data_IF_294036878659
#
_entry.id   IF_294036878659
#
_cell.length_a   1.000
_cell.length_b   1.000
_cell.length_c   1.000
_cell.angle_alpha   90.00
_cell.angle_beta   90.00
_cell.angle_gamma   90.00
#
_symmetry.space_group_name_H-M   'P 1'
#
loop_
_entity.id
_entity.type
_entity.pdbx_description
1 polymer ?
#
# COMPACT_ATOMS: atom_id res chain seq x y z
N UNK A 1 -21.12 15.23 -8.86
CA UNK A 1 -21.38 13.68 -8.59
C UNK A 1 -21.59 14.37 -6.71
N UNK A 2 -22.53 14.21 -5.86
CA UNK A 2 -21.97 14.50 -4.60
C UNK A 2 -21.53 12.79 -3.70
N UNK A 3 -20.65 12.86 -3.35
CA UNK A 3 -20.15 11.17 -2.58
C UNK A 3 -21.26 10.83 -2.13
N UNK A 4 -21.45 9.30 -1.85
CA UNK A 4 -22.09 8.60 -0.99
C UNK A 4 -21.97 9.14 0.18
N UNK A 5 -22.83 8.76 1.43
CA UNK A 5 -23.08 9.28 2.35
C UNK A 5 -23.20 7.97 3.20
N UNK A 6 -22.20 7.36 3.81
CA UNK A 6 -21.84 6.94 4.70
C UNK A 6 -22.22 6.31 5.84
N UNK A 7 -22.95 5.46 6.27
CA UNK A 7 -22.91 5.36 7.76
C UNK A 7 -22.11 5.53 8.48
N UNK A 8 -21.75 6.43 9.67
CA UNK A 8 -20.96 6.63 10.72
C UNK A 8 -21.03 6.45 12.11
N UNK A 9 -21.12 4.97 12.42
CA UNK A 9 -21.33 4.40 13.94
C UNK A 9 -20.47 5.50 14.63
N UNK A 10 -20.65 5.37 15.74
CA UNK A 10 -20.06 5.95 16.89
C UNK A 10 -19.50 4.99 17.70
N UNK A 11 -20.48 4.34 18.46
CA UNK A 11 -20.41 3.16 19.40
C UNK A 11 -20.90 2.15 18.49
N UNK A 12 -20.40 0.50 19.48
CA UNK A 12 -20.57 0.15 19.05
C UNK A 12 -21.74 -0.85 19.35
N UNK A 13 -22.83 0.09 19.91
CA UNK A 13 -24.31 -0.19 20.03
C UNK A 13 -24.65 -0.36 18.62
N UNK A 14 -24.49 1.07 18.23
CA UNK A 14 -25.08 1.58 16.55
C UNK A 14 -24.02 0.52 15.86
N UNK A 15 -22.81 0.17 16.18
CA UNK A 15 -22.49 -0.72 14.56
C UNK A 15 -22.91 -2.29 14.70
N UNK A 16 -23.35 -2.64 15.90
CA UNK A 16 -23.80 -4.11 15.93
C UNK A 16 -25.05 -4.01 15.80
N UNK A 17 -25.77 -2.93 16.17
CA UNK A 17 -27.60 -2.58 15.20
C UNK A 17 -27.30 -3.08 13.71
N UNK A 18 -26.32 -1.99 12.98
CA UNK A 18 -26.39 -1.94 11.63
C UNK A 18 -25.40 -3.07 11.04
N UNK A 19 -25.48 -3.78 11.77
CA UNK A 19 -24.87 -5.22 11.37
C UNK A 19 -25.38 -6.63 11.38
N UNK A 20 -26.55 -6.11 12.55
CA UNK A 20 -27.87 -7.44 13.11
C UNK A 20 -28.46 -7.76 11.64
N UNK A 21 -28.06 -9.05 11.44
CA UNK A 21 -28.80 -10.11 10.37
C UNK A 21 -29.64 -11.36 11.01
N UNK A 22 -30.73 -11.52 11.05
CA UNK A 22 -30.82 -12.75 11.31
C UNK A 22 -31.00 -13.95 10.30
N UNK A 23 -30.50 -13.98 8.95
CA UNK A 23 -30.61 -14.38 8.02
C UNK A 23 -29.24 -15.25 7.58
N UNK A 24 -27.67 -14.42 8.46
CA UNK A 24 -27.08 -14.49 7.79
C UNK A 24 -26.01 -13.58 7.94
N UNK A 25 -24.51 -13.44 7.66
CA UNK A 25 -23.54 -12.86 7.57
C UNK A 25 -23.83 -10.94 6.96
N UNK A 26 -23.73 -9.80 7.56
CA UNK A 26 -24.05 -8.65 6.51
C UNK A 26 -22.75 -8.08 6.41
N UNK A 27 -22.84 -6.88 5.24
CA UNK A 27 -21.90 -6.01 4.55
C UNK A 27 -22.13 -4.76 4.67
N UNK A 28 -21.35 -3.68 4.91
CA UNK A 28 -21.68 -2.60 5.06
C UNK A 28 -20.09 -1.67 4.15
N UNK A 29 -20.57 -0.76 3.85
CA UNK A 29 -19.62 0.37 4.03
C UNK A 29 -19.97 1.54 4.56
N UNK A 30 -18.75 1.92 5.63
CA UNK A 30 -19.19 2.79 6.91
C UNK A 30 -18.02 4.01 6.95
N UNK A 31 -18.12 4.89 7.60
CA UNK A 31 -16.81 5.72 8.13
C UNK A 31 -16.61 5.47 9.32
N UNK A 32 -15.12 4.71 9.50
CA UNK A 32 -14.71 4.14 10.78
C UNK A 32 -13.98 5.42 11.16
N UNK A 33 -14.59 5.72 12.47
CA UNK A 33 -13.20 6.87 13.20
C UNK A 33 -12.88 6.19 14.48
N UNK A 34 -11.48 6.68 14.44
CA UNK A 34 -10.69 6.30 15.77
C UNK A 34 -11.01 5.77 17.06
N UNK A 35 -12.14 6.82 17.75
CA UNK A 35 -12.73 5.86 18.86
C UNK A 35 -13.55 4.70 18.95
N UNK A 36 -14.43 4.55 17.34
CA UNK A 36 -14.64 3.10 17.11
C UNK A 36 -13.66 2.03 16.93
N UNK A 37 -12.70 2.16 16.59
CA UNK A 37 -11.58 1.68 16.17
C UNK A 37 -10.98 0.86 17.13
N UNK A 38 -10.11 2.15 17.77
CA UNK A 38 -10.02 1.38 19.30
C UNK A 38 -11.30 0.89 20.52
N UNK A 39 -12.08 1.01 20.07
CA UNK A 39 -13.14 0.17 20.66
C UNK A 39 -13.22 -1.48 20.79
N UNK A 40 -13.27 -1.86 18.91
CA UNK A 40 -12.92 -3.10 18.33
C UNK A 40 -11.94 -3.22 18.30
N UNK A 41 -10.60 -2.87 18.80
CA UNK A 41 -9.59 -3.52 18.91
C UNK A 41 -9.86 -4.33 20.12
N UNK A 42 -10.43 -3.86 21.54
CA UNK A 42 -10.46 -3.99 22.42
C UNK A 42 -11.45 -5.54 22.69
N UNK A 43 -12.02 -5.99 21.46
CA UNK A 43 -12.64 -7.07 20.75
C UNK A 43 -11.88 -7.84 20.32
N UNK A 44 -10.77 -7.35 20.30
CA UNK A 44 -9.74 -8.36 19.66
C UNK A 44 -8.78 -9.22 20.45
N UNK A 45 -9.27 -10.32 20.52
CA UNK A 45 -9.07 -11.53 21.33
C UNK A 45 -7.68 -12.44 21.28
N UNK A 46 -7.83 -13.02 19.81
CA UNK A 46 -7.02 -13.74 19.06
C UNK A 46 -6.30 -13.74 18.08
N UNK A 47 -6.39 -12.59 17.12
CA UNK A 47 -5.82 -12.36 16.08
C UNK A 47 -4.12 -12.36 16.28
N UNK A 48 -3.36 -12.76 15.02
CA UNK A 48 -1.67 -12.81 15.13
C UNK A 48 -0.81 -11.81 15.56
N UNK A 49 0.17 -12.05 15.95
CA UNK A 49 1.01 -11.16 16.05
C UNK A 49 1.22 -9.27 14.93
N UNK A 50 0.76 -7.99 15.58
CA UNK A 50 0.79 -6.87 14.78
C UNK A 50 2.29 -7.00 13.89
N UNK A 51 1.92 -6.69 12.47
CA UNK A 51 3.58 -6.35 11.68
C UNK A 51 3.35 -4.56 11.77
N UNK A 52 3.89 -4.13 12.75
CA UNK A 52 4.15 -2.70 12.60
C UNK A 52 4.62 -2.06 11.30
N UNK A 53 5.50 -2.35 10.53
CA UNK A 53 5.57 -1.65 9.14
C UNK A 53 4.26 -1.84 8.19
N UNK A 54 3.46 -3.03 8.33
CA UNK A 54 2.12 -2.73 8.09
C UNK A 54 1.16 -1.66 8.72
N UNK A 55 1.31 -1.38 9.39
CA UNK A 55 0.39 -0.37 9.97
C UNK A 55 1.12 1.07 9.56
N UNK A 56 2.10 0.93 9.88
CA UNK A 56 2.51 2.71 9.46
C UNK A 56 2.51 3.06 8.05
N UNK A 57 2.83 2.02 6.67
CA UNK A 57 1.90 1.76 5.57
C UNK A 57 0.74 2.42 5.59
N UNK A 58 0.09 1.99 5.79
CA UNK A 58 -1.54 2.07 6.41
C UNK A 58 -1.82 2.96 6.54
N UNK A 59 -0.82 3.58 8.04
CA UNK A 59 -0.76 4.97 8.31
C UNK A 59 -0.71 6.21 7.39
N UNK A 60 0.50 6.11 6.47
CA UNK A 60 0.52 6.85 5.66
C UNK A 60 -0.35 7.11 4.34
N UNK A 61 -0.71 6.10 3.79
CA UNK A 61 -1.84 5.69 3.18
C UNK A 61 -3.24 6.81 3.67
N UNK A 62 -3.39 6.51 4.53
CA UNK A 62 -4.29 7.28 5.46
C UNK A 62 -4.09 8.95 5.76
N UNK A 63 -3.59 9.34 5.75
CA UNK A 63 -2.69 11.15 6.36
C UNK A 63 -2.38 11.59 4.59
N UNK A 64 -2.16 10.74 4.06
CA UNK A 64 -1.84 11.12 2.99
C UNK A 64 -3.59 11.09 1.93
N UNK A 65 -4.22 10.95 3.03
CA UNK A 65 -6.12 11.28 2.02
C UNK A 65 -6.04 9.75 0.53
N UNK A 66 -5.11 8.75 0.45
CA UNK A 66 -4.69 7.90 -0.56
C UNK A 66 -5.24 6.41 0.08
N UNK A 67 -6.19 6.48 1.58
CA UNK A 67 -7.01 5.12 1.72
C UNK A 67 -7.76 4.41 0.44
N UNK A 68 -7.45 3.20 0.02
CA UNK A 68 -8.11 2.40 -0.92
C UNK A 68 -9.31 1.98 -0.30
N UNK A 69 -10.79 2.07 -1.06
CA UNK A 69 -11.90 1.10 -0.48
C UNK A 69 -11.69 0.20 -1.54
N UNK A 70 -10.99 -0.71 -1.34
CA UNK A 70 -10.96 -1.87 -2.29
C UNK A 70 -10.96 -3.32 -1.70
N UNK A 71 -12.20 -3.17 -1.26
CA UNK A 71 -13.07 -4.45 -0.96
C UNK A 71 -12.62 -4.98 0.72
N UNK A 72 -11.59 -5.42 0.85
CA UNK A 72 -10.86 -5.01 1.88
C UNK A 72 -11.52 -5.13 2.97
N UNK A 73 -12.06 -5.83 4.39
CA UNK A 73 -12.86 -5.46 5.24
C UNK A 73 -12.69 -5.86 6.51
N UNK A 74 -13.15 -4.91 7.71
CA UNK A 74 -12.29 -5.31 8.88
C UNK A 74 -14.17 -6.52 8.94
N UNK A 75 -13.36 -7.80 9.46
CA UNK A 75 -14.40 -9.00 9.88
C UNK A 75 -14.89 -9.09 10.81
N UNK A 76 -16.29 -9.41 11.77
CA UNK A 76 -16.32 -9.29 12.61
C UNK A 76 -17.29 -10.47 13.07
N UNK A 77 -17.03 -11.52 14.29
CA UNK A 77 -17.93 -12.75 14.44
C UNK A 77 -19.45 -12.31 14.94
N UNK A 78 -19.92 -13.42 15.17
CA UNK A 78 -21.33 -13.44 15.47
C UNK A 78 -21.80 -12.53 17.04
N UNK A 79 -20.37 -12.41 17.42
CA UNK A 79 -20.51 -11.43 19.31
C UNK A 79 -19.71 -10.53 19.00
N UNK A 80 -19.82 -10.04 17.84
CA UNK A 80 -18.99 -8.94 17.25
C UNK A 80 -17.32 -8.80 17.73
N UNK A 81 -16.98 -9.88 17.85
CA UNK A 81 -15.37 -9.91 18.22
C UNK A 81 -14.46 -10.20 16.83
N UNK A 82 -12.91 -9.16 16.82
CA UNK A 82 -12.79 -8.65 15.26
C UNK A 82 -11.96 -10.39 15.19
N UNK A 83 -12.40 -10.84 14.07
CA UNK A 83 -11.62 -12.07 13.60
C UNK A 83 -10.63 -11.80 12.06
N UNK A 84 -10.50 -10.65 11.64
CA UNK A 84 -10.02 -10.00 10.98
C UNK A 84 -9.92 -8.45 10.69
N UNK A 85 -8.84 -7.29 10.32
CA UNK A 85 -8.20 -6.20 9.75
C UNK A 85 -7.83 -5.63 11.16
N UNK A 86 -7.09 -6.39 11.87
CA UNK A 86 -6.04 -5.76 13.30
C UNK A 86 -5.96 -4.30 13.05
N UNK A 87 -5.16 -4.87 11.52
CA UNK A 87 -3.85 -3.30 11.15
C UNK A 87 -4.58 -2.66 10.89
N UNK A 88 -5.57 -2.99 9.93
CA UNK A 88 -6.22 -1.42 9.72
C UNK A 88 -7.05 -0.73 10.85
N UNK A 89 -7.98 -1.24 11.80
CA UNK A 89 -8.25 -0.58 12.63
C UNK A 89 -6.85 -0.09 13.94
N UNK A 90 -5.50 -0.83 13.53
CA UNK A 90 -4.51 -0.04 14.40
C UNK A 90 -3.97 1.05 13.78
N UNK A 91 -4.18 1.22 12.03
CA UNK A 91 -3.37 2.47 11.60
C UNK A 91 -4.78 3.61 11.50
N UNK A 92 -6.00 3.11 11.73
CA UNK A 92 -6.97 4.36 12.15
C UNK A 92 -6.65 4.82 13.11
N UNK A 93 -6.52 4.21 14.29
CA UNK A 93 -6.02 4.70 15.33
C UNK A 93 -5.21 6.01 15.77
N UNK A 94 -3.85 5.30 14.36
CA UNK A 94 -2.89 5.89 15.06
C UNK A 94 -2.34 6.83 14.12
N UNK A 95 -3.38 6.87 12.72
CA UNK A 95 -3.67 8.15 11.97
C UNK A 95 -4.23 8.85 12.64
N UNK A 96 -4.92 8.91 13.25
CA UNK A 96 -6.16 9.77 13.85
C UNK A 96 -7.18 10.27 13.08
N UNK A 97 -7.18 9.77 11.84
CA UNK A 97 -8.29 10.14 10.27
C UNK A 97 -9.44 9.08 10.41
N UNK A 98 -10.70 9.72 10.29
CA UNK A 98 -11.66 8.61 9.73
C UNK A 98 -11.67 8.22 8.36
N UNK A 99 -11.94 6.33 8.64
CA UNK A 99 -11.89 5.96 6.95
C UNK A 99 -13.26 5.49 6.36
N UNK A 100 -13.01 5.81 5.07
CA UNK A 100 -13.98 4.67 4.16
C UNK A 100 -13.88 3.55 4.48
N UNK A 101 -14.61 2.29 4.95
CA UNK A 101 -14.30 0.86 4.74
C UNK A 101 -15.41 -0.30 4.80
N UNK A 102 -15.13 -1.42 4.01
CA UNK A 102 -16.20 -1.84 4.12
C UNK A 102 -15.99 -2.99 6.06
N UNK A 103 -16.85 -3.27 6.19
CA UNK A 103 -17.27 -3.75 7.55
C UNK A 103 -18.21 -5.36 7.57
N UNK A 104 -17.75 -6.16 8.22
CA UNK A 104 -18.83 -7.54 7.84
C UNK A 104 -18.80 -8.01 9.30
N UNK A 105 -20.40 -8.70 9.46
CA UNK A 105 -20.36 -9.00 10.75
C UNK A 105 -20.91 -10.31 10.68
N UNK A 106 -21.61 -10.81 11.58
CA UNK A 106 -22.36 -12.15 11.56
C UNK A 106 -21.41 -13.60 11.46
N UNK A 107 -20.09 -13.33 11.18
CA UNK A 107 -19.04 -14.58 10.40
C UNK A 107 -19.35 -16.01 11.43
N UNK A 108 -19.33 -16.53 11.25
CA UNK A 108 -19.03 -17.71 12.08
C UNK A 108 -17.28 -17.94 12.50
N UNK A 109 -17.04 -17.95 13.75
CA UNK A 109 -15.93 -17.98 14.66
C UNK A 109 -15.04 -18.76 13.45
N UNK A 110 -15.32 -20.30 13.42
CA UNK A 110 -14.11 -20.98 12.32
C UNK A 110 -13.63 -20.42 11.28
N UNK A 111 -14.53 -19.46 10.78
CA UNK A 111 -13.75 -18.91 9.29
C UNK A 111 -12.62 -18.15 9.73
N UNK A 112 -12.03 -17.66 10.54
CA UNK A 112 -11.10 -17.36 11.18
C UNK A 112 -9.68 -17.65 10.77
N UNK A 113 -10.10 -19.57 10.65
CA UNK A 113 -8.96 -20.40 10.47
C UNK A 113 -8.41 -20.61 8.58
N UNK A 114 -9.49 -19.84 7.40
CA UNK A 114 -9.17 -19.38 6.14
C UNK A 114 -8.77 -18.15 5.79
N UNK A 115 -9.00 -17.17 6.44
CA UNK A 115 -8.89 -16.13 6.22
C UNK A 115 -7.22 -15.48 6.04
N UNK A 116 -7.44 -15.13 5.50
CA UNK A 116 -5.18 -14.26 5.17
C UNK A 116 -4.21 -15.47 4.72
N UNK A 117 -5.23 -16.55 3.77
CA UNK A 117 -4.12 -17.36 3.04
C UNK A 117 -3.95 -16.81 1.77
N UNK A 118 -3.93 -15.66 1.11
CA UNK A 118 -3.76 -15.18 -0.31
C UNK A 118 -2.22 -14.36 -0.05
N UNK A 119 -1.57 -14.68 -1.41
CA UNK A 119 -0.75 -14.05 -1.31
C UNK A 119 -0.42 -12.59 -2.13
N UNK A 120 -0.20 -11.67 -1.19
CA UNK A 120 -0.33 -10.34 -0.70
C UNK A 120 0.50 -9.81 -2.32
N UNK A 121 -0.59 -9.27 -3.11
CA UNK A 121 0.01 -8.12 -4.21
C UNK A 121 1.12 -7.30 -3.96
N UNK A 122 2.67 -7.42 -4.75
CA UNK A 122 3.80 -6.66 -4.97
C UNK A 122 3.04 -5.53 -5.45
N UNK A 123 4.32 -4.62 -5.43
CA UNK A 123 4.22 -3.59 -6.15
C UNK A 123 4.25 -3.67 -7.68
N UNK A 124 4.92 -4.54 -7.93
CA UNK A 124 4.93 -5.21 -9.27
C UNK A 124 3.95 -5.60 -9.81
N UNK A 125 3.06 -6.48 -9.46
CA UNK A 125 2.17 -6.98 -9.66
C UNK A 125 0.96 -5.69 -9.92
N UNK A 126 1.13 -4.90 -8.90
CA UNK A 126 -0.01 -3.83 -8.84
C UNK A 126 0.00 -2.93 -10.28
N UNK A 127 1.32 -2.74 -10.37
CA UNK A 127 2.10 -2.01 -11.94
C UNK A 127 1.74 -2.79 -13.05
N UNK A 128 1.64 -4.68 -13.03
CA UNK A 128 1.73 -5.14 -14.16
C UNK A 128 -0.03 -4.90 -14.24
N UNK A 129 -1.27 -4.83 -13.50
CA UNK A 129 -2.09 -4.39 -13.40
C UNK A 129 -2.73 -3.07 -14.40
N UNK A 130 -1.86 -2.53 -14.36
CA UNK A 130 -1.87 -1.28 -14.81
C UNK A 130 -1.34 -1.31 -16.33
N UNK A 131 -0.98 -2.16 -16.89
CA UNK A 131 -0.34 -2.51 -18.34
C UNK A 131 1.10 -1.80 -18.30
N UNK A 132 2.00 -1.33 -16.90
CA UNK A 132 3.17 -1.02 -16.73
C UNK A 132 4.20 -1.85 -17.43
N UNK A 133 4.89 -1.65 -18.36
CA UNK A 133 5.97 -2.70 -19.43
C UNK A 133 7.08 -2.36 -18.05
N UNK A 134 8.20 -3.36 -18.16
CA UNK A 134 9.11 -3.70 -16.98
C UNK A 134 8.87 -3.22 -15.84
N UNK A 135 7.20 -3.46 -15.36
CA UNK A 135 7.09 -3.25 -14.36
C UNK A 135 7.90 -3.89 -12.78
N UNK A 136 8.72 -4.66 -12.76
CA UNK A 136 9.46 -5.31 -11.82
C UNK A 136 10.66 -4.16 -11.68
N UNK A 137 11.19 -3.96 -13.19
CA UNK A 137 12.76 -2.99 -12.82
C UNK A 137 11.66 -1.30 -12.25
N UNK A 138 10.55 -0.92 -12.89
CA UNK A 138 10.32 0.47 -12.66
C UNK A 138 9.71 0.23 -11.25
N UNK A 139 9.51 -1.11 -10.92
CA UNK A 139 9.24 -1.06 -8.68
C UNK A 139 10.75 -0.97 -8.61
N UNK A 140 11.45 -1.84 -8.62
CA UNK A 140 12.89 -1.47 -7.93
C UNK A 140 13.40 -0.04 -7.94
N UNK A 141 13.18 0.72 -9.58
CA UNK A 141 13.58 1.95 -9.30
C UNK A 141 12.76 3.22 -8.51
N UNK A 142 11.65 2.92 -8.57
CA UNK A 142 10.85 3.13 -7.53
C UNK A 142 10.90 3.62 -6.21
N UNK A 143 11.47 2.03 -5.70
CA UNK A 143 11.47 2.08 -4.35
C UNK A 143 12.84 3.06 -4.08
N UNK A 144 13.89 2.68 -5.34
CA UNK A 144 15.16 3.21 -4.73
C UNK A 144 15.27 5.36 -4.79
N UNK A 145 14.58 5.75 -5.64
CA UNK A 145 13.86 7.26 -5.96
C UNK A 145 13.08 8.08 -4.81
N UNK A 146 12.51 6.94 -4.42
CA UNK A 146 12.03 6.93 -3.32
C UNK A 146 12.20 7.39 -2.16
N UNK A 147 12.93 6.25 -1.77
CA UNK A 147 14.18 6.27 -0.82
C UNK A 147 15.49 7.69 -0.62
N UNK A 148 15.44 7.59 -1.56
CA UNK A 148 16.23 8.68 -2.18
C UNK A 148 15.85 10.37 -1.54
N UNK A 149 14.73 10.02 -1.88
CA UNK A 149 13.37 11.47 -1.58
C UNK A 149 13.45 11.87 -0.52
N UNK A 150 13.03 10.71 0.45
CA UNK A 150 13.36 10.01 1.56
C UNK A 150 14.16 10.99 2.22
N UNK A 151 15.44 10.95 1.93
CA UNK A 151 16.88 11.57 2.54
C UNK A 151 17.78 9.84 2.61
N UNK A 152 17.16 9.66 2.25
CA UNK A 152 18.48 7.76 2.40
C UNK A 152 19.35 7.13 1.20
N UNK A 153 19.87 8.49 0.62
CA UNK A 153 20.96 8.41 -0.14
C UNK A 153 21.77 7.37 -0.08
N UNK A 154 21.71 6.46 1.18
CA UNK A 154 22.24 5.15 1.76
C UNK A 154 21.99 3.95 0.97
N UNK A 155 20.97 3.87 0.79
CA UNK A 155 19.61 2.80 0.56
C UNK A 155 20.06 1.85 1.58
N UNK A 156 19.92 2.22 3.07
CA UNK A 156 20.25 1.47 4.06
C UNK A 156 19.12 1.02 5.05
N UNK A 157 17.65 2.35 4.89
CA UNK A 157 16.47 1.95 5.69
C UNK A 157 15.79 0.43 5.18
N UNK A 158 15.43 0.04 5.80
CA UNK A 158 14.03 -1.08 5.48
C UNK A 158 12.83 -0.80 5.34
N UNK A 159 12.77 0.88 5.03
CA UNK A 159 11.01 1.26 5.21
C UNK A 159 11.00 1.26 2.90
N UNK A 160 9.51 0.96 2.66
CA UNK A 160 9.59 0.99 1.71
C UNK A 160 8.43 1.77 1.16
N UNK A 161 7.84 2.22 -0.08
CA UNK A 161 6.96 2.91 -0.73
C UNK A 161 5.71 1.99 -0.99
N UNK A 162 4.45 2.62 -0.11
CA UNK A 162 3.29 1.75 -0.58
C UNK A 162 3.10 1.73 -2.19
N UNK A 163 2.03 0.22 -2.54
CA UNK A 163 1.85 0.99 -3.55
C UNK A 163 1.49 1.96 -4.32
N UNK A 164 0.14 2.59 -3.47
CA UNK A 164 -0.23 3.74 -3.49
C UNK A 164 0.99 5.21 -3.81
N UNK A 165 1.90 5.12 -2.92
CA UNK A 165 3.25 5.96 -3.16
C UNK A 165 4.05 5.70 -3.98
N UNK A 166 3.74 4.34 -5.08
CA UNK A 166 4.74 4.14 -5.82
C UNK A 166 4.12 4.73 -6.97
N UNK A 167 2.82 4.47 -7.44
CA UNK A 167 1.34 4.49 -8.14
C UNK A 167 2.09 6.42 -8.30
N UNK A 168 1.77 7.06 -7.44
CA UNK A 168 1.85 8.76 -7.28
C UNK A 168 3.32 9.08 -7.86
N UNK A 169 4.18 8.27 -7.01
CA UNK A 169 6.03 8.85 -7.63
C UNK A 169 5.72 8.36 -9.45
N UNK A 170 5.20 7.70 -9.38
CA UNK A 170 5.56 7.53 -11.20
C UNK A 170 4.63 8.06 -11.76
N UNK A 171 3.37 8.61 -11.34
CA UNK A 171 2.47 9.82 -12.02
C UNK A 171 3.46 11.08 -11.90
N UNK A 172 4.34 11.18 -10.96
CA UNK A 172 4.85 12.41 -10.74
C UNK A 172 6.32 12.74 -11.68
N UNK A 173 6.63 11.36 -11.98
CA UNK A 173 8.04 11.20 -12.75
C UNK A 173 7.81 9.49 -13.96
N UNK A 174 7.05 10.33 -14.88
CA UNK A 174 7.10 9.35 -15.47
C UNK A 174 8.24 9.04 -16.61
N UNK A 175 9.33 9.98 -16.52
CA UNK A 175 10.51 9.81 -16.96
C UNK A 175 11.48 8.45 -16.28
N UNK A 176 11.07 7.81 -14.91
CA UNK A 176 11.31 6.75 -14.85
C UNK A 176 10.91 5.24 -15.42
N UNK A 177 9.98 5.40 -16.48
CA UNK A 177 10.04 4.71 -17.56
C UNK A 177 11.33 4.25 -18.56
N UNK A 178 11.21 5.49 -19.20
CA UNK A 178 13.13 5.86 -19.94
C UNK A 178 14.37 5.06 -19.11
N UNK A 179 14.27 5.59 -18.08
CA UNK A 179 15.58 5.05 -16.82
C UNK A 179 15.52 3.83 -16.82
N UNK A 180 14.22 2.82 -16.74
CA UNK A 180 13.99 1.36 -16.97
C UNK A 180 14.70 1.14 -17.83
N UNK A 181 14.33 1.46 -19.12
CA UNK A 181 14.66 0.75 -20.35
C UNK A 181 16.04 1.53 -20.76
N UNK A 182 16.50 2.24 -20.63
CA UNK A 182 18.24 2.90 -20.47
C UNK A 182 18.67 1.70 -19.18
N UNK A 183 18.19 1.55 -18.07
CA UNK A 183 18.92 0.45 -17.57
C UNK A 183 18.88 -0.69 -17.81
N UNK A 184 18.08 -1.13 -18.65
CA UNK A 184 17.49 -2.77 -19.37
C UNK A 184 18.87 -2.42 -20.34
N UNK A 185 19.29 -1.87 -20.96
CA UNK A 185 20.00 -1.55 -22.49
C UNK A 185 21.54 -1.55 -21.84
N UNK A 186 21.83 -0.72 -21.22
CA UNK A 186 23.02 -0.95 -20.41
C UNK A 186 23.63 -1.98 -19.56
N UNK A 187 22.35 -2.65 -18.86
CA UNK A 187 22.68 -3.75 -18.19
C UNK A 187 23.23 -4.92 -19.10
N UNK A 188 22.67 -5.03 -20.70
CA UNK A 188 22.76 -6.01 -21.61
C UNK A 188 24.37 -5.86 -21.81
N UNK A 189 24.81 -4.40 -21.42
CA UNK A 189 26.81 -4.28 -21.99
C UNK A 189 27.50 -4.58 -20.59
N UNK A 190 26.56 -3.91 -19.59
CA UNK A 190 27.52 -4.03 -18.35
C UNK A 190 26.65 -5.01 -17.24
N UNK A 191 27.00 -6.39 -16.96
CA UNK A 191 25.75 -7.02 -16.44
C UNK A 191 26.16 -7.04 -14.90
N UNK A 192 27.35 -6.91 -14.24
CA UNK A 192 27.34 -6.75 -12.79
C UNK A 192 27.08 -5.64 -12.08
N UNK A 193 26.12 -4.66 -12.48
CA UNK A 193 25.18 -3.21 -11.87
C UNK A 193 23.82 -4.05 -12.09
N UNK A 194 23.12 -3.94 -11.09
CA UNK A 194 21.60 -4.10 -11.20
C UNK A 194 21.17 -3.10 -11.65
N UNK A 195 20.07 -3.60 -12.49
CA UNK A 195 18.88 -2.47 -13.50
C UNK A 195 18.81 -1.55 -12.41
N UNK A 196 18.31 -1.37 -10.76
CA UNK A 196 17.67 -0.68 -10.00
C UNK A 196 18.98 0.46 -10.03
N UNK A 197 20.05 0.02 -9.82
CA UNK A 197 20.90 0.88 -9.52
C UNK A 197 21.12 1.76 -10.78
N UNK A 198 21.81 1.22 -12.03
CA UNK A 198 21.14 2.38 -13.54
C UNK A 198 20.21 3.02 -13.63
N UNK A 199 19.21 2.39 -12.98
CA UNK A 199 17.74 3.31 -13.81
C UNK A 199 17.63 4.52 -12.67
N UNK A 200 18.05 4.24 -11.20
CA UNK A 200 18.04 5.17 -10.22
C UNK A 200 19.26 6.01 -10.59
N UNK A 201 20.21 5.92 -10.92
CA UNK A 201 21.28 6.48 -11.27
C UNK A 201 21.24 7.38 -12.66
N UNK A 202 20.50 6.81 -13.95
CA UNK A 202 20.00 7.55 -14.70
C UNK A 202 18.87 8.56 -14.69
N UNK A 203 18.10 8.40 -13.38
CA UNK A 203 16.50 9.02 -13.74
C UNK A 203 17.55 10.24 -12.45
N UNK A 204 18.44 9.90 -11.78
CA UNK A 204 19.06 11.07 -10.62
C UNK A 204 19.93 12.31 -11.62
N UNK A 205 20.72 11.31 -12.68
CA UNK A 205 21.63 11.93 -13.75
C UNK A 205 20.55 13.45 -14.51
N UNK A 206 20.02 12.43 -15.38
CA UNK A 206 19.23 13.26 -16.07
C UNK A 206 18.37 14.32 -15.31
N UNK A 207 18.25 14.76 -14.22
CA UNK A 207 17.74 15.83 -13.24
C UNK A 207 18.54 16.80 -12.97
N UNK A 208 19.89 16.36 -13.14
CA UNK A 208 21.09 17.48 -12.82
C UNK A 208 21.68 17.60 -14.36
N UNK A 209 21.88 16.98 -15.13
CA UNK A 209 22.08 17.49 -16.66
C UNK A 209 22.31 16.50 -17.56
N UNK A 210 21.08 16.51 -18.74
CA UNK A 210 20.36 15.58 -19.19
C UNK A 210 21.43 15.24 -20.43
N UNK A 211 22.35 16.55 -20.87
CA UNK A 211 23.16 15.78 -22.29
C UNK A 211 24.30 15.45 -21.22
N UNK A 212 24.82 15.49 -20.39
CA UNK A 212 25.94 14.51 -19.80
C UNK A 212 26.01 13.37 -19.55
N UNK A 213 24.31 13.06 -18.88
CA UNK A 213 23.59 11.80 -18.53
C UNK A 213 23.49 11.02 -19.91
N UNK A 214 22.78 11.45 -21.13
CA UNK A 214 22.58 11.02 -22.08
C UNK A 214 24.53 10.41 -22.64
N UNK A 215 25.43 11.28 -21.91
CA UNK A 215 26.98 11.11 -22.57
C UNK A 215 27.26 9.76 -22.08
N UNK A 216 27.15 10.07 -20.90
CA UNK A 216 27.78 8.92 -19.66
C UNK A 216 27.22 7.69 -19.82
N UNK A 217 25.32 7.40 -20.00
CA UNK A 217 25.18 6.27 -20.56
C UNK A 217 25.34 5.43 -21.54
N UNK A 218 25.07 6.24 -22.94
CA UNK A 218 26.19 6.07 -23.94
C UNK A 218 27.41 5.44 -24.29
N UNK A 219 28.83 6.27 -23.59
CA UNK A 219 29.66 5.31 -23.73
C UNK A 219 29.63 4.32 -22.47
N UNK A 220 28.70 4.04 -21.42
CA UNK A 220 28.99 2.86 -20.90
C UNK A 220 28.58 1.48 -21.09
N UNK A 221 27.68 1.92 -21.98
CA UNK A 221 27.49 0.73 -23.05
C UNK A 221 28.09 0.24 -24.43
N UNK A 222 29.54 1.28 -24.84
CA UNK A 222 29.92 1.62 -25.80
C UNK A 222 31.36 0.84 -25.35
N UNK A 223 32.06 1.19 -24.44
CA UNK A 223 32.87 1.39 -24.74
C UNK A 223 34.16 2.75 -24.80
#
# INVERSE_FOLDING_TARGET
MKAPAYPAPKTLRELDRLLANSTGPSAHIIVLHPPLAARLLRRNTKNRNLRTAMVEDYVRDIQAGTWPLNGEAIKLDAQGNVLDGQHRLHAVVKADEPVTTFIVGGLPPEAQTTMDSGMRRTTADALSLADETNDITVAAILRKVWSWQQGDRRFTRRISPTTTESRALLEKHPEIRRSAEIAMRTRAAFPHIPQSALGTAHFLFNAIDPDGCAWFFQRLGDG
#
